data_IF_388644625243
#
_entry.id   IF_388644625243
#
_cell.length_a   1.000
_cell.length_b   1.000
_cell.length_c   1.000
_cell.angle_alpha   90.00
_cell.angle_beta   90.00
_cell.angle_gamma   90.00
#
_symmetry.space_group_name_H-M   'P 1'
#
loop_
_entity.id
_entity.type
_entity.pdbx_description
1 polymer ?
#
# COMPACT_ATOMS: atom_id res chain seq x y z
N UNK A 1 -19.86 -3.00 1.00
CA UNK A 1 -19.61 -2.07 2.05
C UNK A 1 -21.21 -2.04 2.83
N UNK A 2 -21.89 -2.64 4.43
CA UNK A 2 -22.65 -2.82 4.56
C UNK A 2 -23.48 -1.61 4.75
N UNK A 3 -24.76 -1.26 4.58
CA UNK A 3 -26.03 -0.42 4.51
C UNK A 3 -26.22 -0.42 6.20
N UNK A 4 -25.43 -0.59 6.63
CA UNK A 4 -25.34 -0.32 8.39
C UNK A 4 -24.57 1.01 8.21
N UNK A 5 -22.93 0.76 7.88
CA UNK A 5 -22.07 1.98 8.06
C UNK A 5 -22.19 3.22 7.15
N UNK A 6 -23.40 3.44 6.14
CA UNK A 6 -23.85 4.68 5.43
C UNK A 6 -24.37 5.01 6.44
N UNK A 7 -25.55 4.19 7.23
CA UNK A 7 -26.61 4.97 7.97
C UNK A 7 -25.65 5.61 8.84
N UNK A 8 -24.74 5.51 9.95
CA UNK A 8 -23.96 6.54 10.51
C UNK A 8 -23.23 7.27 10.43
N UNK A 9 -22.51 7.67 9.16
CA UNK A 9 -22.25 8.80 8.84
C UNK A 9 -23.30 10.22 8.57
N UNK A 10 -22.36 11.52 8.57
CA UNK A 10 -23.17 12.59 8.67
C UNK A 10 -23.18 12.32 6.44
N UNK A 11 -24.75 12.52 6.13
CA UNK A 11 -25.16 12.46 4.57
C UNK A 11 -24.04 13.07 3.66
N UNK A 12 -23.12 13.87 4.21
CA UNK A 12 -22.56 15.16 3.21
C UNK A 12 -20.95 14.51 3.83
N UNK A 13 -20.48 13.62 4.80
CA UNK A 13 -19.42 12.86 5.02
C UNK A 13 -19.92 11.00 4.01
N UNK A 14 -20.81 10.60 3.63
CA UNK A 14 -21.74 9.76 3.23
C UNK A 14 -21.47 10.01 1.27
N UNK A 15 -22.02 11.44 0.80
CA UNK A 15 -21.52 11.88 -0.58
C UNK A 15 -20.17 11.54 -1.17
N UNK A 16 -19.22 12.13 -0.48
CA UNK A 16 -18.19 12.23 -0.98
C UNK A 16 -17.31 10.65 -0.63
N UNK A 17 -17.34 9.70 0.29
CA UNK A 17 -16.90 9.02 0.53
C UNK A 17 -17.50 7.70 -0.53
N UNK A 18 -18.88 8.25 -0.79
CA UNK A 18 -19.42 7.29 -1.64
C UNK A 18 -18.80 7.77 -3.30
N UNK A 19 -18.72 9.02 -3.63
CA UNK A 19 -17.66 9.07 -5.14
C UNK A 19 -16.39 8.44 -5.23
N UNK A 20 -15.83 8.33 -4.25
CA UNK A 20 -14.67 7.90 -4.02
C UNK A 20 -14.46 6.37 -4.06
N UNK A 21 -15.57 5.86 -3.59
CA UNK A 21 -15.85 4.39 -3.54
C UNK A 21 -16.72 4.06 -4.51
N UNK A 22 -17.30 4.37 -5.45
CA UNK A 22 -18.26 4.64 -6.33
C UNK A 22 -17.14 4.54 -7.92
N UNK A 23 -16.32 5.56 -7.38
CA UNK A 23 -14.95 5.68 -8.67
C UNK A 23 -14.13 4.41 -8.59
N UNK A 24 -13.69 3.40 -7.30
CA UNK A 24 -12.90 2.73 -7.26
C UNK A 24 -13.40 1.72 -7.52
N UNK A 25 -14.68 1.16 -7.35
CA UNK A 25 -15.84 0.43 -8.11
C UNK A 25 -15.96 0.42 -9.86
N UNK A 26 -15.93 1.52 -9.93
CA UNK A 26 -15.96 1.77 -11.54
C UNK A 26 -14.78 1.16 -12.58
N UNK A 27 -13.56 1.42 -11.72
CA UNK A 27 -12.51 1.15 -12.28
C UNK A 27 -12.10 -0.46 -11.46
N UNK A 28 -12.71 -0.87 -11.38
CA UNK A 28 -12.35 -2.71 -11.18
C UNK A 28 -11.96 -3.41 -11.84
N UNK A 29 -10.73 -3.67 -12.40
CA UNK A 29 -10.20 -4.56 -12.37
C UNK A 29 -8.57 -4.88 -13.43
N UNK A 30 -8.28 -3.80 -13.68
CA UNK A 30 -6.60 -3.56 -14.49
C UNK A 30 -5.76 -2.74 -14.07
N UNK A 31 -6.90 -1.16 -13.07
CA UNK A 31 -5.46 -0.24 -12.84
C UNK A 31 -5.12 -0.52 -11.14
N UNK A 32 -3.96 -0.32 -10.59
CA UNK A 32 -3.35 -0.54 -9.23
C UNK A 32 -3.45 1.13 -9.06
N UNK A 33 -4.30 1.96 -9.60
CA UNK A 33 -4.65 3.41 -9.24
C UNK A 33 -5.15 3.95 -9.67
N UNK A 34 -6.25 4.64 -8.43
CA UNK A 34 -7.22 5.24 -8.65
C UNK A 34 -7.35 6.48 -8.16
N UNK A 35 -7.62 7.98 -9.42
CA UNK A 35 -7.27 9.42 -9.00
C UNK A 35 -8.93 9.86 -9.57
N UNK A 36 -9.03 10.38 -8.08
CA UNK A 36 -10.57 11.01 -8.37
C UNK A 36 -10.00 12.44 -8.28
N UNK A 37 -10.39 13.51 -8.55
CA UNK A 37 -10.46 15.01 -8.25
C UNK A 37 -12.35 15.29 -8.18
N UNK A 38 -12.26 16.49 -7.09
CA UNK A 38 -13.36 17.05 -6.60
C UNK A 38 -13.36 18.60 -6.78
N UNK A 39 -14.03 19.31 -6.76
CA UNK A 39 -14.21 20.52 -6.25
C UNK A 39 -14.03 20.52 -4.76
N UNK A 40 -12.87 21.07 -3.89
CA UNK A 40 -12.77 21.74 -2.55
C UNK A 40 -14.27 22.15 -2.20
N UNK A 41 -14.94 21.92 -1.35
CA UNK A 41 -16.16 22.17 -0.65
C UNK A 41 -15.73 22.01 1.00
N UNK A 42 -16.64 23.00 1.53
CA UNK A 42 -16.51 23.99 2.95
C UNK A 42 -16.70 22.27 3.72
N UNK A 43 -16.90 21.09 3.44
CA UNK A 43 -17.57 19.63 3.97
C UNK A 43 -16.39 19.05 4.53
N UNK A 44 -15.54 19.08 3.13
CA UNK A 44 -13.89 18.58 3.50
C UNK A 44 -12.94 19.41 4.51
N UNK A 45 -12.84 20.76 4.80
CA UNK A 45 -12.61 21.82 5.86
C UNK A 45 -13.09 20.89 7.40
N UNK A 46 -14.51 21.06 7.59
CA UNK A 46 -15.29 20.05 8.43
C UNK A 46 -14.86 18.60 8.85
N UNK A 47 -14.58 17.78 7.99
CA UNK A 47 -14.98 16.13 7.47
C UNK A 47 -13.47 15.64 7.48
N UNK A 48 -12.39 15.94 7.08
CA UNK A 48 -11.16 15.62 6.60
C UNK A 48 -10.62 14.47 7.39
N UNK A 49 -10.62 14.40 8.09
CA UNK A 49 -10.31 13.48 9.08
C UNK A 49 -10.73 12.21 9.29
N UNK A 50 -12.79 12.65 9.45
CA UNK A 50 -13.14 11.32 9.68
C UNK A 50 -13.48 10.72 8.09
N UNK A 51 -13.43 11.53 7.21
CA UNK A 51 -13.20 11.32 5.66
C UNK A 51 -11.64 10.04 5.58
N UNK A 52 -11.09 10.71 5.95
CA UNK A 52 -9.68 9.90 5.83
C UNK A 52 -9.45 8.69 6.59
N UNK A 53 -10.27 8.75 8.27
CA UNK A 53 -10.06 7.13 8.54
C UNK A 53 -10.97 6.12 7.92
N UNK A 54 -12.17 6.91 7.52
CA UNK A 54 -13.00 5.94 6.59
C UNK A 54 -12.62 5.58 5.37
N UNK A 55 -11.68 6.23 4.75
CA UNK A 55 -10.94 5.69 3.53
C UNK A 55 -9.50 4.32 3.84
N UNK A 56 -8.89 4.76 5.01
CA UNK A 56 -8.31 3.83 5.50
C UNK A 56 -8.84 2.50 6.31
N UNK A 57 -10.23 2.61 6.72
CA UNK A 57 -10.99 1.51 6.75
C UNK A 57 -11.47 0.55 5.67
N UNK A 58 -12.06 1.68 4.48
CA UNK A 58 -12.53 1.16 3.25
C UNK A 58 -11.52 0.22 2.51
N UNK A 59 -10.08 1.24 2.23
CA UNK A 59 -8.61 0.55 1.35
C UNK A 59 -7.76 0.19 2.59
N UNK A 60 -7.54 -1.10 3.20
CA UNK A 60 -6.65 -1.31 4.55
C UNK A 60 -5.35 -1.55 3.91
N UNK A 61 -5.34 -1.65 2.71
CA UNK A 61 -3.89 -2.18 1.79
C UNK A 61 -3.61 -1.32 1.04
N UNK A 62 -4.40 0.00 1.12
CA UNK A 62 -4.25 1.12 0.24
C UNK A 62 -3.23 2.26 0.73
N UNK A 63 -2.04 2.92 -0.18
CA UNK A 63 -2.05 4.37 -0.06
C UNK A 63 -2.85 5.29 -0.23
N UNK A 64 -3.30 6.39 0.62
CA UNK A 64 -4.15 7.55 -0.11
C UNK A 64 -2.98 8.43 -0.01
N UNK A 65 -3.10 9.43 -1.01
CA UNK A 65 -2.89 10.91 -1.16
C UNK A 65 -3.65 12.07 -1.59
N UNK A 66 -3.95 12.83 -0.62
CA UNK A 66 -4.92 13.78 -1.09
C UNK A 66 -3.66 15.15 -1.24
N UNK A 67 -4.01 15.65 -2.50
CA UNK A 67 -3.52 17.35 -3.08
C UNK A 67 -4.54 18.10 -3.34
N UNK A 68 -3.93 19.06 -2.96
CA UNK A 68 -4.41 20.45 -3.02
C UNK A 68 -3.85 20.99 -4.37
N UNK A 69 -4.94 21.67 -5.22
CA UNK A 69 -4.32 22.20 -6.30
C UNK A 69 -5.64 23.86 -6.30
N UNK A 70 -4.53 24.67 -5.57
CA UNK A 70 -5.10 26.00 -5.49
C UNK A 70 -5.34 26.83 -7.17
N UNK A 71 -4.48 26.26 -8.09
CA UNK A 71 -4.57 27.19 -9.15
C UNK A 71 -6.11 26.87 -9.90
N UNK A 72 -6.69 25.93 -9.79
CA UNK A 72 -7.78 25.08 -10.17
C UNK A 72 -9.08 26.62 -9.58
N UNK A 73 -9.73 26.78 -10.30
CA UNK A 73 -10.62 27.49 -9.89
C UNK A 73 -12.74 26.69 -10.54
N UNK A 74 -13.53 26.29 -9.71
CA UNK A 74 -12.96 25.99 -7.91
C UNK A 74 -11.64 25.61 -7.76
N UNK A 75 -11.06 26.04 -6.54
CA UNK A 75 -10.11 24.89 -5.89
C UNK A 75 -10.31 22.96 -5.53
N UNK A 76 -9.31 22.60 -6.68
CA UNK A 76 -9.87 21.02 -6.65
C UNK A 76 -9.15 19.67 -5.68
N UNK A 77 -9.83 19.57 -5.03
CA UNK A 77 -8.99 18.00 -4.15
C UNK A 77 -9.04 16.90 -5.03
N UNK A 78 -7.35 16.38 -5.38
CA UNK A 78 -7.26 15.34 -6.00
C UNK A 78 -6.90 14.48 -5.12
N UNK A 79 -7.36 13.42 -4.89
CA UNK A 79 -7.48 12.06 -4.29
C UNK A 79 -6.74 10.70 -5.53
N UNK A 80 -5.50 10.40 -5.07
CA UNK A 80 -4.69 9.45 -5.39
C UNK A 80 -5.01 8.20 -4.59
N UNK A 81 -5.74 7.14 -4.90
CA UNK A 81 -5.70 5.77 -4.13
C UNK A 81 -4.76 4.62 -4.66
N UNK A 82 -3.65 4.14 -4.40
CA UNK A 82 -2.70 3.56 -4.71
C UNK A 82 -2.33 2.56 -4.34
N UNK A 83 -2.46 1.03 -4.44
CA UNK A 83 -2.33 -0.33 -4.12
C UNK A 83 -0.84 -0.78 -4.30
N UNK A 84 -0.29 -1.20 -3.24
CA UNK A 84 1.08 -1.96 -3.30
C UNK A 84 0.85 -3.07 -3.97
N UNK A 85 1.98 -3.38 -4.49
CA UNK A 85 2.34 -4.76 -4.91
C UNK A 85 2.05 -6.33 -4.51
N UNK A 86 0.95 -6.87 -5.50
CA UNK A 86 0.26 -8.05 -5.15
C UNK A 86 2.03 -8.72 -4.83
N UNK A 87 2.56 -9.63 -3.66
CA UNK A 87 3.73 -10.39 -4.10
C UNK A 87 2.64 -12.27 -3.60
N UNK A 88 3.47 -12.52 -4.94
CA UNK A 88 3.58 -14.33 -4.86
C UNK A 88 4.81 -15.02 -4.42
N UNK A 89 4.55 -16.03 -4.06
CA UNK A 89 5.84 -17.15 -4.35
C UNK A 89 5.93 -17.65 -4.95
N UNK A 90 7.23 -17.67 -5.24
CA UNK A 90 7.69 -18.32 -7.25
C UNK A 90 9.35 -19.32 -6.25
N UNK A 91 9.01 -20.57 -6.73
CA UNK A 91 10.14 -22.02 -6.71
C UNK A 91 10.96 -21.53 -7.83
N UNK A 92 12.00 -21.30 -7.99
CA UNK A 92 13.14 -21.70 -8.85
C UNK A 92 14.59 -22.43 -8.75
N UNK A 93 15.18 -22.97 -9.31
CA UNK A 93 16.43 -23.69 -9.06
C UNK A 93 16.57 -24.29 -8.11
N UNK A 94 15.64 -24.87 -6.90
CA UNK A 94 15.75 -25.55 -5.66
C UNK A 94 15.47 -23.90 -4.65
N UNK A 95 15.39 -22.87 -4.90
CA UNK A 95 15.18 -21.19 -4.04
C UNK A 95 13.65 -21.47 -3.73
N UNK A 96 13.73 -20.26 -2.91
CA UNK A 96 11.85 -20.11 -2.88
C UNK A 96 12.48 -18.13 -2.84
N UNK A 97 11.35 -17.81 -3.22
CA UNK A 97 11.09 -16.04 -3.65
C UNK A 97 9.83 -15.80 -3.53
N UNK A 98 9.63 -14.54 -2.83
CA UNK A 98 8.43 -13.71 -2.68
C UNK A 98 8.46 -12.39 -3.06
N UNK A 99 7.89 -12.45 -4.11
CA UNK A 99 8.00 -11.69 -5.34
C UNK A 99 6.94 -10.67 -6.41
N UNK A 100 6.84 -9.60 -6.94
CA UNK A 100 5.62 -9.28 -7.63
C UNK A 100 5.82 -8.99 -9.28
N UNK A 101 5.80 -9.73 -9.83
CA UNK A 101 6.83 -9.94 -11.34
C UNK A 101 6.54 -8.85 -12.19
N UNK A 102 5.81 -8.35 -12.30
CA UNK A 102 5.61 -7.00 -13.41
C UNK A 102 5.54 -5.81 -12.80
N UNK A 103 6.36 -5.52 -11.40
CA UNK A 103 6.18 -4.69 -10.61
C UNK A 103 7.47 -4.08 -10.10
N UNK A 104 7.47 -2.35 -9.82
CA UNK A 104 8.42 -2.23 -9.18
C UNK A 104 8.24 -2.25 -7.51
N UNK A 105 9.09 -3.65 -7.38
CA UNK A 105 8.26 -3.49 -6.08
C UNK A 105 10.49 -4.26 -5.26
N UNK A 106 10.13 -4.34 -4.05
CA UNK A 106 11.23 -5.43 -3.16
C UNK A 106 11.02 -6.77 -3.80
N UNK A 107 11.99 -7.44 -3.79
CA UNK A 107 12.17 -8.99 -4.14
C UNK A 107 12.55 -9.78 -2.88
N UNK A 108 12.41 -10.41 -2.17
CA UNK A 108 12.89 -11.65 -1.30
C UNK A 108 13.00 -12.86 -1.77
N UNK A 109 14.40 -13.25 -1.33
CA UNK A 109 14.68 -14.88 -1.41
C UNK A 109 14.57 -15.51 0.21
N UNK A 110 14.14 -16.43 0.18
CA UNK A 110 14.21 -16.89 1.58
C UNK A 110 14.17 -18.54 1.79
N UNK A 111 15.09 -19.32 2.98
CA UNK A 111 15.51 -20.48 3.11
C UNK A 111 14.26 -21.19 2.76
N UNK A 112 13.00 -21.35 2.93
CA UNK A 112 12.01 -22.38 2.35
C UNK A 112 11.06 -21.76 1.92
N UNK A 113 9.85 -23.29 1.67
CA UNK A 113 9.22 -22.80 1.05
C UNK A 113 8.07 -21.99 2.14
N UNK A 114 8.22 -22.83 3.76
CA UNK A 114 7.24 -22.24 4.38
C UNK A 114 7.10 -20.65 4.75
N UNK A 115 8.45 -20.28 5.21
CA UNK A 115 8.95 -18.68 4.79
C UNK A 115 8.66 -18.05 3.98
N UNK A 116 8.76 -18.73 2.62
CA UNK A 116 8.16 -17.84 1.37
C UNK A 116 6.82 -17.95 1.41
N UNK A 117 6.11 -18.94 2.25
CA UNK A 117 4.32 -18.42 1.93
C UNK A 117 3.67 -17.80 3.36
N UNK A 118 4.84 -17.65 4.13
CA UNK A 118 4.34 -16.64 5.38
C UNK A 118 4.73 -15.23 5.22
N UNK A 119 5.64 -15.23 4.57
CA UNK A 119 6.47 -14.15 3.91
C UNK A 119 5.32 -13.47 3.38
N UNK A 120 4.78 -13.81 2.04
CA UNK A 120 3.89 -13.04 1.16
C UNK A 120 2.21 -12.82 1.90
N UNK A 121 1.71 -13.86 2.60
CA UNK A 121 1.04 -13.92 3.44
C UNK A 121 0.97 -12.22 4.16
N UNK A 122 1.82 -11.90 4.83
CA UNK A 122 2.24 -10.72 5.60
C UNK A 122 2.57 -9.80 4.89
N UNK A 123 2.88 -9.60 3.65
CA UNK A 123 3.56 -8.50 2.83
C UNK A 123 2.04 -8.40 1.87
N UNK A 124 1.05 -9.43 1.95
CA UNK A 124 0.12 -9.08 1.21
C UNK A 124 -1.08 -8.04 2.11
N UNK A 125 -0.26 -8.85 3.97
CA UNK A 125 -1.94 -8.04 4.31
C UNK A 125 -1.21 -6.16 5.61
N UNK A 126 -2.45 -6.08 5.69
CA UNK A 126 -2.37 -4.67 6.34
C UNK A 126 -1.70 -4.57 7.93
N UNK A 127 -0.72 -3.48 8.33
CA UNK A 127 -0.26 -2.57 7.91
C UNK A 127 0.99 -2.57 7.01
N UNK A 128 1.67 -4.19 6.66
CA UNK A 128 2.86 -3.83 6.18
C UNK A 128 2.94 -3.98 4.54
N UNK A 129 2.07 -4.33 3.79
CA UNK A 129 1.99 -4.11 2.23
C UNK A 129 2.33 -2.64 2.08
N UNK A 130 1.66 -1.42 2.92
CA UNK A 130 1.70 -0.27 2.64
C UNK A 130 3.09 0.33 3.15
N UNK A 131 3.22 -0.17 4.48
CA UNK A 131 4.89 0.17 4.77
C UNK A 131 5.82 -0.42 4.19
N UNK A 132 5.85 -1.52 3.34
CA UNK A 132 6.89 -2.26 2.48
C UNK A 132 6.53 -1.24 1.09
N UNK A 133 5.62 -0.48 0.87
CA UNK A 133 5.48 0.40 -0.58
C UNK A 133 6.31 1.68 0.14
N UNK A 134 5.99 2.18 0.98
CA UNK A 134 6.62 3.58 1.20
C UNK A 134 8.21 3.49 1.49
N UNK A 135 9.22 2.04 2.13
CA UNK A 135 10.09 1.74 2.13
C UNK A 135 11.00 2.29 0.35
N UNK A 136 10.34 2.11 -0.90
CA UNK A 136 10.76 2.14 -1.67
C UNK A 136 11.86 3.58 -2.15
N UNK A 137 13.19 2.78 -2.66
CA UNK A 137 13.93 3.91 -2.99
C UNK A 137 13.23 5.58 -3.67
N UNK A 138 12.47 5.58 -4.15
CA UNK A 138 11.87 6.70 -5.12
C UNK A 138 10.89 7.43 -4.21
N UNK A 139 10.64 6.98 -2.75
CA UNK A 139 10.01 7.50 -2.00
C UNK A 139 10.44 7.94 -0.49
N UNK A 140 12.02 7.75 -0.94
CA UNK A 140 12.79 7.68 0.26
C UNK A 140 12.70 6.39 1.27
N UNK A 141 14.11 5.68 1.11
CA UNK A 141 14.39 4.00 1.95
C UNK A 141 15.01 4.85 3.45
N UNK A 142 14.58 4.88 4.40
CA UNK A 142 15.19 4.74 5.42
C UNK A 142 15.21 3.53 5.78
N UNK A 143 16.62 3.50 5.73
CA UNK A 143 17.42 2.18 6.33
C UNK A 143 16.79 1.33 7.56
N UNK A 144 17.02 2.02 7.99
CA UNK A 144 16.87 2.33 9.71
C UNK A 144 15.36 0.99 9.85
N UNK A 145 14.18 1.90 9.35
CA UNK A 145 13.22 1.29 8.94
C UNK A 145 13.05 0.16 7.90
N UNK A 146 14.13 -0.08 7.08
CA UNK A 146 13.92 -1.51 6.72
C UNK A 146 14.56 -2.54 7.24
N UNK A 147 15.44 -2.42 7.93
CA UNK A 147 16.27 -3.15 9.05
C UNK A 147 15.60 -3.62 10.52
N UNK A 148 14.49 -2.53 10.50
CA UNK A 148 13.57 -2.96 11.81
C UNK A 148 12.40 -4.17 10.99
N UNK A 149 12.17 -3.90 9.29
CA UNK A 149 11.03 -4.64 8.83
C UNK A 149 11.61 -5.96 9.11
N UNK A 150 12.71 -6.30 8.49
CA UNK A 150 13.78 -7.16 8.32
C UNK A 150 13.93 -8.11 9.82
N UNK A 151 14.51 -7.57 10.96
CA UNK A 151 13.99 -7.88 12.27
C UNK A 151 12.99 -8.37 12.79
N UNK A 152 11.68 -7.49 12.22
CA UNK A 152 10.48 -8.41 12.61
C UNK A 152 10.03 -9.57 11.69
N UNK A 153 10.67 -9.57 10.64
CA UNK A 153 10.36 -10.59 9.90
C UNK A 153 11.38 -12.47 10.76
N UNK A 154 12.13 -11.84 10.91
CA UNK A 154 13.04 -12.81 11.76
C UNK A 154 12.74 -13.17 13.19
N UNK A 155 12.07 -12.06 14.00
CA UNK A 155 11.01 -12.53 15.15
C UNK A 155 9.97 -13.19 15.13
N UNK A 156 9.45 -13.51 13.52
CA UNK A 156 8.01 -14.56 13.42
C UNK A 156 8.63 -15.87 12.73
N UNK A 157 10.10 -16.20 12.64
CA UNK A 157 10.53 -17.37 12.14
C UNK A 157 10.23 -17.10 10.49
N UNK A 158 10.33 -15.72 9.94
CA UNK A 158 10.94 -16.05 8.78
C UNK A 158 11.79 -15.42 8.28
N UNK A 159 12.95 -16.79 7.53
CA UNK A 159 14.17 -16.44 7.06
C UNK A 159 14.54 -15.87 5.92
N UNK A 160 15.17 -14.18 5.54
CA UNK A 160 15.04 -13.70 4.75
C UNK A 160 16.56 -14.12 4.76
N UNK A 161 16.84 -14.48 3.03
CA UNK A 161 18.56 -14.69 3.18
C UNK A 161 19.18 -13.73 2.10
N UNK A 162 18.50 -12.73 1.03
CA UNK A 162 18.42 -11.81 0.08
C UNK A 162 17.39 -11.40 -0.05
N UNK A 163 17.36 -9.66 -0.50
CA UNK A 163 16.70 -8.86 -0.72
C UNK A 163 16.95 -7.75 -1.65
N UNK A 164 16.04 -7.52 -2.73
CA UNK A 164 16.52 -5.86 -3.78
C UNK A 164 15.30 -5.37 -4.01
N UNK A 165 15.76 -4.27 -4.12
CA UNK A 165 14.46 -3.64 -5.11
C UNK A 165 14.53 -3.69 -6.34
N UNK A 166 13.32 -3.78 -7.96
CA UNK A 166 13.57 -3.82 -8.96
C UNK A 166 13.82 -2.84 -9.45
N UNK A 167 12.86 -1.74 -9.36
CA UNK A 167 13.38 -0.23 -9.89
C UNK A 167 14.83 -0.08 -9.76
N UNK A 168 15.54 -0.58 -9.01
CA UNK A 168 16.77 0.33 -8.31
C UNK A 168 17.80 -0.81 -8.65
N UNK A 169 17.79 -2.31 -8.79
CA UNK A 169 18.82 -3.09 -8.93
C UNK A 169 19.98 -3.20 -7.64
N UNK A 170 19.54 -2.32 -6.70
CA UNK A 170 20.44 -2.45 -5.32
C UNK A 170 19.55 -3.64 -4.42
N UNK A 171 20.91 -4.24 -5.25
CA UNK A 171 21.39 -5.87 -4.01
C UNK A 171 21.94 -5.67 -3.25
N UNK A 172 21.18 -5.90 -2.03
CA UNK A 172 21.93 -5.49 -0.45
C UNK A 172 21.84 -7.28 -0.26
N UNK A 173 22.74 -7.80 -0.69
CA UNK A 173 23.77 -9.25 -0.90
C UNK A 173 23.95 -9.29 0.98
N UNK A 174 24.80 -8.15 1.54
CA UNK A 174 24.87 -8.46 2.84
C UNK A 174 23.74 -8.18 4.07
N UNK A 175 24.35 -8.79 4.59
CA UNK A 175 23.72 -9.19 6.27
C UNK A 175 23.63 -8.03 6.89
N UNK A 176 22.41 -7.13 6.47
CA UNK A 176 22.14 -5.64 7.18
C UNK A 176 21.45 -6.14 8.62
N UNK A 177 21.24 -7.68 8.67
CA UNK A 177 20.97 -7.64 9.93
C UNK A 177 22.61 -8.55 11.02
N UNK A 178 23.80 -8.03 10.33
CA UNK A 178 24.71 -8.15 11.72
C UNK A 178 25.37 -6.94 12.17
#
# INVERSE_FOLDING_TARGET
MDKEMMGMLKPEVSRLFGEIVDTAIAHGGAERHLEFSTPLNSEYFAYGGEIAVLLEEHFPNAEIFATLDVEALPEMLNVKVVYPPRYEVDARDGRWFVDSPFEDCWYFEVANGESARSLAKLLNGSPYARNLRRLRPSVGTDEASLRLLLLGFRGQGIEVTTFAHKGTGIFDRDNLLK
#
